data_IF_859498311646
#
_entry.id   IF_859498311646
#
_cell.length_a   1.000
_cell.length_b   1.000
_cell.length_c   1.000
_cell.angle_alpha   90.00
_cell.angle_beta   90.00
_cell.angle_gamma   90.00
#
_symmetry.space_group_name_H-M   'P 1'
#
loop_
_entity.id
_entity.type
_entity.pdbx_description
1 polymer ?
#
# COMPACT_ATOMS: atom_id res chain seq x y z
N UNK A 1 -23.38 -6.97 -0.74
CA UNK A 1 -22.04 -7.07 0.39
C UNK A 1 -20.81 -6.22 0.48
N UNK A 2 -20.46 -5.19 0.70
CA UNK A 2 -19.32 -5.14 0.35
C UNK A 2 -18.03 -5.81 0.19
N UNK A 3 -17.44 -6.73 -0.47
CA UNK A 3 -16.09 -6.85 -0.32
C UNK A 3 -15.20 -6.78 0.76
N UNK A 4 -15.15 -7.93 1.46
CA UNK A 4 -13.75 -7.64 2.31
C UNK A 4 -12.39 -7.56 1.73
N UNK A 5 -12.28 -6.08 1.37
CA UNK A 5 -11.01 -6.17 0.85
C UNK A 5 -9.77 -6.85 1.70
N UNK A 6 -8.82 -7.76 1.24
CA UNK A 6 -7.87 -8.72 1.53
C UNK A 6 -6.81 -7.60 2.05
N UNK A 7 -7.19 -6.63 3.27
CA UNK A 7 -6.49 -5.63 3.21
C UNK A 7 -4.71 -5.84 4.08
N UNK A 8 -5.15 -7.01 4.55
CA UNK A 8 -4.15 -7.84 5.51
C UNK A 8 -3.18 -8.65 4.47
N UNK A 9 -3.61 -9.35 3.81
CA UNK A 9 -2.79 -10.10 2.57
C UNK A 9 -2.12 -9.96 1.43
N UNK A 10 -3.45 -8.89 1.20
CA UNK A 10 -2.75 -8.13 -0.35
C UNK A 10 -3.11 -6.81 -0.46
N UNK A 11 -2.50 -5.62 1.01
CA UNK A 11 -2.84 -4.28 0.61
C UNK A 11 -2.26 -4.01 -0.50
N UNK A 12 -1.47 -4.28 -1.53
CA UNK A 12 -1.13 -3.13 -2.44
C UNK A 12 -2.26 -3.44 -3.39
N UNK A 13 -3.02 -4.36 -3.55
CA UNK A 13 -3.97 -4.99 -4.35
C UNK A 13 -5.42 -4.09 -4.02
N UNK A 14 -5.56 -3.52 -2.93
CA UNK A 14 -6.39 -2.33 -2.13
C UNK A 14 -5.62 -0.91 -2.50
N UNK A 15 -4.53 -1.08 -2.91
CA UNK A 15 -4.05 0.20 -3.38
C UNK A 15 -4.01 0.63 -4.89
N UNK A 16 -3.71 -0.27 -5.17
CA UNK A 16 -4.21 -0.51 -6.51
C UNK A 16 -5.54 -0.10 -7.14
N UNK A 17 -6.15 -0.76 -6.70
CA UNK A 17 -7.41 -0.67 -6.55
C UNK A 17 -8.02 0.97 -6.22
N UNK A 18 -7.38 1.82 -5.58
CA UNK A 18 -8.14 3.19 -5.33
C UNK A 18 -7.36 3.84 -6.24
N UNK A 19 -6.36 3.74 -6.98
CA UNK A 19 -5.48 4.10 -7.42
C UNK A 19 -6.08 4.09 -8.79
N UNK A 20 -6.12 3.27 -9.56
CA UNK A 20 -7.40 3.02 -10.78
C UNK A 20 -8.25 3.22 -11.05
N UNK A 21 -9.13 3.20 -9.63
CA UNK A 21 -10.66 4.33 -9.65
C UNK A 21 -10.55 5.80 -9.89
N UNK A 22 -8.76 6.33 -9.42
CA UNK A 22 -8.72 7.66 -9.26
C UNK A 22 -8.04 8.26 -10.73
N UNK A 23 -7.54 7.45 -11.68
CA UNK A 23 -7.30 7.56 -12.72
C UNK A 23 -8.11 8.73 -13.70
N UNK A 24 -9.06 8.94 -13.18
CA UNK A 24 -9.59 9.61 -14.80
C UNK A 24 -10.46 11.35 -13.63
N UNK A 25 -9.61 11.17 -12.53
CA UNK A 25 -9.18 12.55 -11.22
C UNK A 25 -8.09 12.96 -11.10
N UNK A 26 -7.45 13.65 -11.64
CA UNK A 26 -5.88 14.30 -10.88
C UNK A 26 -6.31 15.50 -9.74
N UNK A 27 -7.38 15.32 -9.11
CA UNK A 27 -7.44 16.18 -7.76
C UNK A 27 -8.26 14.90 -6.73
N UNK A 28 -7.98 13.58 -7.61
CA UNK A 28 -9.14 12.40 -6.46
C UNK A 28 -8.68 12.54 -5.23
N UNK A 29 -7.45 12.76 -4.50
CA UNK A 29 -7.16 13.12 -3.37
C UNK A 29 -6.82 11.02 -2.88
N UNK A 30 -6.50 10.33 -4.08
CA UNK A 30 -6.59 8.99 -3.68
C UNK A 30 -5.51 8.28 -2.18
N UNK A 31 -4.27 9.51 -2.43
CA UNK A 31 -3.79 8.97 -1.55
C UNK A 31 -3.98 9.04 0.05
N UNK A 32 -4.45 10.16 0.12
CA UNK A 32 -5.24 10.48 1.32
C UNK A 32 -6.10 9.36 1.92
N UNK A 33 -7.01 9.36 1.18
CA UNK A 33 -8.31 8.16 1.31
C UNK A 33 -7.71 6.68 0.95
N UNK A 34 -6.37 6.36 0.84
CA UNK A 34 -5.83 4.90 1.12
C UNK A 34 -5.35 5.60 2.69
N UNK A 35 -4.74 6.28 3.16
CA UNK A 35 -4.22 6.36 4.15
C UNK A 35 -4.98 6.76 5.23
N UNK A 36 -6.73 7.19 4.91
CA UNK A 36 -7.46 6.72 5.74
C UNK A 36 -8.14 5.66 5.76
N UNK A 37 -8.17 5.28 4.88
CA UNK A 37 -8.74 3.10 4.63
C UNK A 37 -7.89 2.37 5.61
N UNK A 38 -6.56 2.24 4.95
CA UNK A 38 -5.55 1.64 6.99
C UNK A 38 -6.26 2.05 7.99
N UNK A 39 -5.65 3.26 8.36
CA UNK A 39 -5.76 3.77 9.41
C UNK A 39 -7.19 3.69 10.19
N UNK A 40 -7.99 3.38 9.68
CA UNK A 40 -9.18 3.46 9.94
C UNK A 40 -9.66 1.55 10.49
N UNK A 41 -9.14 0.60 9.20
CA UNK A 41 -8.87 -0.53 9.57
C UNK A 41 -8.46 -1.33 11.07
N UNK A 42 -7.33 -0.15 11.18
CA UNK A 42 -6.22 -0.38 12.29
C UNK A 42 -6.41 0.16 13.58
N UNK A 43 -7.78 0.62 13.50
CA UNK A 43 -8.47 1.18 14.87
C UNK A 43 -9.56 0.22 15.25
N UNK A 44 -9.99 -0.95 14.48
CA UNK A 44 -10.57 -2.13 14.95
C UNK A 44 -9.74 -2.75 15.81
N UNK A 45 -10.52 -2.95 17.16
CA UNK A 45 -10.23 -3.77 18.58
C UNK A 45 -9.33 -5.48 18.02
N UNK A 46 -9.58 -5.71 16.78
CA UNK A 46 -9.11 -6.96 16.47
C UNK A 46 -7.77 -6.99 15.35
N UNK A 47 -7.89 -5.67 14.98
CA UNK A 47 -6.85 -5.56 13.59
C UNK A 47 -5.30 -5.57 14.52
N UNK A 48 -5.20 -5.18 15.42
CA UNK A 48 -3.99 -5.19 16.14
C UNK A 48 -3.43 -6.53 16.05
N UNK A 49 -4.15 -7.34 16.78
CA UNK A 49 -3.63 -8.93 16.83
C UNK A 49 -3.54 -9.99 15.21
N UNK A 50 -4.35 -9.16 15.03
CA UNK A 50 -4.16 -9.87 12.96
C UNK A 50 -3.17 -9.40 12.10
N UNK A 51 -2.69 -8.24 12.05
CA UNK A 51 -1.74 -8.28 11.62
C UNK A 51 -0.34 -8.62 12.24
N UNK A 52 0.68 -9.67 11.95
CA UNK A 52 2.19 -9.61 12.38
C UNK A 52 2.77 -9.04 12.70
N UNK A 53 4.32 -9.03 13.31
CA UNK A 53 5.06 -8.08 13.50
C UNK A 53 6.28 -8.73 13.34
N UNK A 54 7.11 -8.17 12.77
CA UNK A 54 8.45 -8.49 11.84
C UNK A 54 9.83 -8.47 12.92
N UNK A 55 9.40 -8.37 14.24
CA UNK A 55 9.95 -8.56 15.30
C UNK A 55 9.87 -9.74 16.18
N UNK A 56 8.25 -10.05 16.12
CA UNK A 56 8.41 -11.28 16.58
C UNK A 56 7.83 -12.53 16.03
N UNK A 57 7.97 -12.48 14.65
CA UNK A 57 8.01 -13.52 13.64
C UNK A 57 8.74 -13.71 12.74
N UNK A 58 9.29 -15.08 12.80
CA UNK A 58 10.68 -15.43 11.76
C UNK A 58 9.73 -14.52 10.10
N UNK A 59 10.42 -14.56 9.25
CA UNK A 59 10.34 -13.72 8.11
C UNK A 59 9.72 -15.10 6.89
N UNK A 60 9.78 -16.18 7.02
CA UNK A 60 9.42 -17.86 6.19
C UNK A 60 8.14 -18.07 6.83
N UNK A 61 7.53 -17.33 7.96
CA UNK A 61 5.96 -17.55 8.32
C UNK A 61 5.27 -16.51 7.84
N UNK A 62 5.89 -15.28 7.13
CA UNK A 62 5.14 -14.42 6.58
C UNK A 62 4.76 -14.61 4.94
N UNK A 63 3.48 -14.15 5.03
CA UNK A 63 3.50 -14.10 3.55
C UNK A 63 3.71 -13.01 2.66
N UNK A 64 4.57 -13.14 1.48
CA UNK A 64 4.80 -11.93 0.83
C UNK A 64 3.65 -10.99 0.35
N UNK A 65 4.29 -10.04 -0.11
CA UNK A 65 3.37 -9.01 -0.10
C UNK A 65 2.23 -8.65 0.80
N UNK A 66 2.48 -9.30 2.04
CA UNK A 66 1.61 -8.76 3.25
C UNK A 66 1.28 -7.48 4.30
N UNK A 67 0.83 -6.85 5.38
CA UNK A 67 0.71 -6.04 5.81
C UNK A 67 1.35 -6.31 7.21
N UNK A 68 2.57 -6.00 7.28
CA UNK A 68 3.08 -6.10 8.72
C UNK A 68 3.81 -4.91 9.35
N UNK A 69 3.47 -5.11 10.77
CA UNK A 69 4.14 -4.14 11.74
C UNK A 69 5.74 -4.42 12.02
N UNK A 70 6.32 -3.45 12.05
CA UNK A 70 7.82 -3.28 12.28
C UNK A 70 8.06 -2.41 13.52
N UNK A 71 8.52 -2.53 14.41
CA UNK A 71 9.59 -1.41 15.35
C UNK A 71 11.14 -0.95 15.55
N UNK A 72 11.14 -0.14 15.02
CA UNK A 72 12.59 0.81 15.11
C UNK A 72 13.44 0.51 13.90
N UNK A 73 12.44 0.97 12.85
CA UNK A 73 13.32 0.96 11.35
C UNK A 73 14.51 1.93 11.32
N UNK A 74 15.55 2.00 11.55
CA UNK A 74 16.74 2.74 11.22
C UNK A 74 16.81 2.91 9.51
N UNK A 75 16.42 3.61 9.15
CA UNK A 75 16.76 3.83 7.62
C UNK A 75 18.35 4.31 8.08
N UNK A 76 19.19 3.72 6.98
CA UNK A 76 20.33 3.89 6.95
C UNK A 76 20.58 4.29 5.43
N UNK A 77 20.05 5.92 5.26
CA UNK A 77 19.69 6.64 3.98
C UNK A 77 19.64 7.74 4.35
N UNK A 78 20.95 8.52 4.53
CA UNK A 78 20.89 9.50 4.64
C UNK A 78 20.56 11.05 3.27
N UNK A 79 19.95 10.11 2.70
CA UNK A 79 20.10 11.24 1.10
C UNK A 79 18.51 11.24 0.95
N UNK A 80 17.50 12.57 0.60
CA UNK A 80 16.39 11.93 -0.12
C UNK A 80 15.97 11.34 -1.35
N UNK A 81 14.95 10.33 -0.91
CA UNK A 81 13.88 9.95 -2.06
C UNK A 81 13.15 10.48 -3.28
N UNK A 82 13.13 10.75 -3.83
CA UNK A 82 12.25 11.06 -5.04
C UNK A 82 11.84 10.18 -5.80
N UNK A 83 10.08 10.09 -5.46
CA UNK A 83 9.30 8.83 -5.94
C UNK A 83 8.45 9.71 -6.70
N UNK A 84 8.59 9.56 -8.32
CA UNK A 84 7.44 9.72 -9.29
C UNK A 84 6.39 8.96 -9.06
N UNK A 85 4.62 9.43 -8.88
CA UNK A 85 3.26 9.40 -8.23
C UNK A 85 3.01 9.04 -9.27
N UNK A 86 3.57 8.76 -10.68
CA UNK A 86 3.10 8.36 -11.76
C UNK A 86 3.74 8.66 -13.07
N UNK A 87 3.78 7.60 -14.30
CA UNK A 87 4.26 8.21 -15.35
C UNK A 87 3.56 7.24 -16.46
N UNK A 88 3.79 7.73 -17.48
CA UNK A 88 3.15 7.12 -18.90
C UNK A 88 4.27 7.06 -19.13
N UNK A 89 4.44 5.55 -20.22
CA UNK A 89 5.68 5.28 -21.25
C UNK A 89 4.96 4.86 -22.64
N UNK A 90 5.45 5.56 -23.06
CA UNK A 90 5.21 5.70 -24.62
C UNK A 90 5.96 5.23 -24.93
N UNK A 91 5.24 4.40 -25.98
CA UNK A 91 6.32 3.15 -27.21
C UNK A 91 6.84 4.16 -28.16
N UNK A 92 7.91 5.01 -28.67
CA UNK A 92 8.68 5.64 -29.26
C UNK A 92 8.22 5.21 -31.08
N UNK A 93 8.10 3.88 -31.08
CA UNK A 93 8.12 3.03 -32.33
C UNK A 93 7.12 3.26 -32.84
N UNK A 94 5.79 2.94 -31.96
CA UNK A 94 3.89 2.99 -32.29
C UNK A 94 3.55 4.21 -31.78
N UNK A 95 3.87 5.23 -31.25
CA UNK A 95 3.40 6.66 -30.84
C UNK A 95 1.73 5.74 -29.97
N UNK A 96 1.51 4.88 -29.26
CA UNK A 96 0.79 4.27 -29.34
C UNK A 96 0.75 4.74 -27.40
N UNK A 97 -0.56 5.56 -27.04
CA UNK A 97 -0.62 5.30 -24.98
C UNK A 97 -1.47 4.51 -25.17
#
# INVERSE_FOLDING_TARGET
>A
MPSTHDWINNPLGVVEGMFAASQNNLSSGWEAKAVEFFKDRLKEKDAHTSVPSLNDVPLHYLKPNSLVKFRCLIQDMFDPEFYMGAYETVDPSTKAK
#
